data_IF_991875576069
#
_entry.id   IF_991875576069
#
_cell.length_a   1.000
_cell.length_b   1.000
_cell.length_c   1.000
_cell.angle_alpha   90.00
_cell.angle_beta   90.00
_cell.angle_gamma   90.00
#
_symmetry.space_group_name_H-M   'P 1'
#
loop_
_entity.id
_entity.type
_entity.pdbx_description
1 polymer ?
#
# COMPACT_ATOMS: atom_id res chain seq x y z
N UNK A 1 26.92 -18.62 41.17
CA UNK A 1 25.88 -17.63 40.72
C UNK A 1 25.95 -16.85 39.41
N UNK A 2 25.35 -17.34 38.74
CA UNK A 2 25.72 -16.73 37.24
C UNK A 2 24.72 -16.64 36.57
N UNK A 3 24.62 -14.77 36.59
CA UNK A 3 23.15 -14.21 36.01
C UNK A 3 23.37 -14.39 34.94
N UNK A 4 22.93 -15.52 34.29
CA UNK A 4 22.32 -15.16 32.24
C UNK A 4 21.20 -14.12 32.09
N UNK A 5 22.23 -12.71 31.97
CA UNK A 5 21.29 -11.53 31.36
C UNK A 5 19.95 -12.29 30.01
N UNK A 6 19.06 -11.99 30.25
CA UNK A 6 18.29 -12.38 29.14
C UNK A 6 18.37 -11.26 28.62
N UNK A 7 18.75 -11.16 27.79
CA UNK A 7 18.41 -10.64 26.03
C UNK A 7 17.11 -10.61 25.87
N UNK A 8 16.51 -9.57 25.71
CA UNK A 8 15.19 -9.08 25.62
C UNK A 8 15.46 -8.57 23.99
N UNK A 9 15.30 -9.50 23.20
CA UNK A 9 15.70 -9.22 21.66
C UNK A 9 14.94 -7.82 21.36
N UNK A 10 15.76 -6.23 21.32
CA UNK A 10 14.90 -5.38 20.53
C UNK A 10 14.18 -5.65 19.77
N UNK A 11 13.28 -5.42 19.36
CA UNK A 11 12.41 -5.46 18.11
C UNK A 11 12.94 -4.89 16.79
N UNK A 12 13.44 -6.01 15.77
CA UNK A 12 14.21 -5.78 14.51
C UNK A 12 13.80 -4.74 14.34
N UNK A 13 14.37 -3.33 13.81
CA UNK A 13 14.24 -2.57 13.41
C UNK A 13 13.46 -2.60 11.72
N UNK A 14 12.13 -1.81 11.82
CA UNK A 14 11.21 -2.25 10.83
C UNK A 14 11.75 -1.86 9.60
N UNK A 15 11.61 -3.29 8.52
CA UNK A 15 12.16 -3.09 7.14
C UNK A 15 11.30 -2.14 6.06
N UNK A 16 12.60 -1.25 4.98
CA UNK A 16 11.68 -0.02 4.41
C UNK A 16 9.97 -0.46 4.04
N UNK A 17 10.52 -1.62 3.42
CA UNK A 17 9.27 -2.25 2.92
C UNK A 17 7.90 -1.89 4.09
N UNK A 18 8.11 -2.64 5.21
CA UNK A 18 7.41 -2.32 6.17
C UNK A 18 7.15 -0.85 6.69
N UNK A 19 7.97 -0.25 6.36
CA UNK A 19 7.75 1.57 6.52
C UNK A 19 7.03 1.93 5.63
N UNK A 20 6.98 1.30 4.43
CA UNK A 20 6.29 2.13 2.77
C UNK A 20 5.20 1.61 3.37
N UNK A 21 4.75 0.49 3.47
CA UNK A 21 3.30 -0.20 4.03
C UNK A 21 3.06 0.78 4.96
N UNK A 22 3.15 0.86 6.11
CA UNK A 22 2.82 1.50 6.96
C UNK A 22 2.28 3.35 6.61
N UNK A 23 3.28 4.13 5.91
CA UNK A 23 2.83 4.93 5.30
C UNK A 23 1.35 5.11 4.16
N UNK A 24 1.54 3.63 3.37
CA UNK A 24 0.10 3.67 2.55
C UNK A 24 -1.10 3.58 3.43
N UNK A 25 -1.08 2.62 4.55
CA UNK A 25 -1.51 2.34 5.03
C UNK A 25 -2.40 3.87 5.52
N UNK A 26 -1.91 4.38 6.09
CA UNK A 26 -1.75 5.88 7.08
C UNK A 26 -2.41 6.56 6.08
N UNK A 27 -2.12 6.32 4.76
CA UNK A 27 -2.63 7.58 2.92
C UNK A 27 -4.03 7.31 3.10
N UNK A 28 -4.49 6.10 3.40
CA UNK A 28 -5.78 5.52 3.13
C UNK A 28 -6.68 5.91 4.45
N UNK A 29 -6.25 5.69 5.80
CA UNK A 29 -6.65 6.20 7.02
C UNK A 29 -7.09 7.99 6.76
N UNK A 30 -5.91 8.40 6.42
CA UNK A 30 -5.99 10.48 6.67
C UNK A 30 -7.20 10.26 5.32
N UNK A 31 -7.31 9.35 3.99
CA UNK A 31 -8.12 9.80 2.73
C UNK A 31 -9.78 9.92 3.37
N UNK A 32 -9.98 8.51 4.62
CA UNK A 32 -10.88 9.08 5.32
C UNK A 32 -11.26 10.41 6.63
N UNK A 33 -10.22 10.97 6.92
CA UNK A 33 -10.51 11.45 7.94
C UNK A 33 -10.65 13.12 7.14
N UNK A 34 -10.32 13.28 5.83
CA UNK A 34 -11.07 14.78 4.93
C UNK A 34 -11.90 14.66 5.26
N UNK A 35 -12.55 16.05 5.48
CA UNK A 35 -13.87 17.03 5.74
C UNK A 35 -13.58 17.91 5.58
N UNK A 36 -15.24 18.81 4.28
CA UNK A 36 -15.83 18.17 3.60
C UNK A 36 -15.35 17.57 2.74
N UNK A 37 -16.34 16.31 2.43
CA UNK A 37 -15.86 15.11 1.51
C UNK A 37 -17.29 15.00 0.49
N UNK A 38 -17.92 16.39 -0.05
CA UNK A 38 -19.24 15.64 -0.70
C UNK A 38 -19.15 14.27 -1.44
N UNK A 39 -20.40 13.07 -1.26
CA UNK A 39 -21.03 12.53 -2.36
C UNK A 39 -19.79 11.36 -1.47
N UNK A 40 -18.78 11.48 -0.95
CA UNK A 40 -17.30 10.57 -0.67
C UNK A 40 -17.80 10.09 0.77
N UNK A 41 -16.74 8.53 1.02
CA UNK A 41 -17.49 8.16 2.60
C UNK A 41 -16.29 9.11 3.78
N UNK A 42 -16.69 9.40 4.48
CA UNK A 42 -15.60 10.54 5.57
C UNK A 42 -16.19 9.38 7.46
N UNK A 43 -15.16 10.21 8.12
CA UNK A 43 -15.43 9.65 9.04
C UNK A 43 -17.00 10.61 9.89
N UNK A 44 -17.29 11.22 9.38
CA UNK A 44 -18.66 11.67 9.68
C UNK A 44 -20.06 11.09 8.90
N UNK A 45 -19.94 10.81 7.72
CA UNK A 45 -20.74 10.11 7.00
C UNK A 45 -20.08 9.41 5.86
N UNK A 46 -21.42 8.05 5.44
CA UNK A 46 -21.43 7.46 4.35
C UNK A 46 -21.53 7.68 2.72
N UNK A 47 -21.12 9.48 2.59
CA UNK A 47 -21.47 9.86 1.43
C UNK A 47 -22.93 10.13 0.94
N UNK A 48 -22.57 9.38 -0.53
CA UNK A 48 -23.80 8.82 -1.69
C UNK A 48 -23.67 7.28 -1.57
N UNK A 49 -22.86 6.75 -0.45
CA UNK A 49 -22.09 5.45 -0.29
C UNK A 49 -24.05 4.21 0.88
N UNK A 50 -24.71 3.40 0.31
CA UNK A 50 -25.56 2.77 1.05
C UNK A 50 -24.89 1.40 1.66
N UNK A 51 -23.75 1.10 1.12
CA UNK A 51 -23.04 -0.10 1.17
C UNK A 51 -21.41 -0.06 1.69
N UNK A 52 -21.23 0.78 2.31
CA UNK A 52 -19.52 0.98 2.73
C UNK A 52 -20.00 2.68 4.14
N UNK A 53 -19.15 2.30 4.79
CA UNK A 53 -19.23 3.70 5.61
C UNK A 53 -17.39 3.32 6.33
N UNK A 54 -16.78 4.64 6.88
CA UNK A 54 -15.47 4.75 7.40
C UNK A 54 -15.09 3.59 8.51
N UNK A 55 -15.98 2.50 9.18
CA UNK A 55 -15.27 1.35 9.91
C UNK A 55 -15.08 0.51 8.31
N UNK A 56 -15.80 0.42 6.88
CA UNK A 56 -15.49 -0.84 6.07
C UNK A 56 -14.10 -0.27 5.51
N UNK A 57 -13.76 0.93 5.48
CA UNK A 57 -12.39 1.70 4.96
C UNK A 57 -11.46 1.41 5.37
N UNK A 58 -11.40 1.06 7.00
CA UNK A 58 -10.54 1.27 8.12
C UNK A 58 -10.08 -0.64 7.70
N UNK A 59 -10.92 -1.45 7.91
CA UNK A 59 -10.74 -3.16 7.78
C UNK A 59 -10.54 -3.42 6.44
N UNK A 60 -10.22 -2.59 5.15
CA UNK A 60 -9.76 -2.64 3.90
C UNK A 60 -8.58 -2.19 4.16
N UNK A 61 -8.23 -1.11 4.93
CA UNK A 61 -6.54 -0.53 4.56
C UNK A 61 -5.70 -1.31 5.60
N UNK A 62 -6.14 -2.06 6.36
CA UNK A 62 -5.83 -2.62 7.32
C UNK A 62 -5.52 -4.22 6.49
N UNK A 63 -6.31 -4.63 5.76
CA UNK A 63 -6.20 -6.20 4.97
C UNK A 63 -5.13 -5.91 3.64
N UNK A 64 -4.78 -4.68 3.56
CA UNK A 64 -4.35 -3.80 2.52
C UNK A 64 -2.44 -3.79 2.69
N UNK A 65 -2.63 -3.65 4.06
CA UNK A 65 -1.45 -3.45 4.76
C UNK A 65 -0.08 -4.63 4.01
N UNK A 66 -0.63 -5.81 4.42
CA UNK A 66 1.09 -6.55 3.77
C UNK A 66 1.05 -6.52 2.39
N UNK A 67 -0.09 -6.63 1.62
CA UNK A 67 0.08 -6.04 0.17
C UNK A 67 1.21 -4.92 -0.34
N UNK A 68 0.67 -3.76 0.56
CA UNK A 68 1.93 -3.05 0.57
C UNK A 68 3.31 -3.00 0.39
N UNK A 69 4.02 -3.87 1.61
CA UNK A 69 4.94 -4.21 2.19
C UNK A 69 5.62 -5.22 0.92
N UNK A 70 4.57 -6.33 0.65
CA UNK A 70 4.67 -7.20 -0.59
C UNK A 70 5.14 -6.04 -2.21
N UNK A 71 4.62 -5.36 -2.36
CA UNK A 71 4.61 -4.72 -3.30
C UNK A 71 5.67 -3.79 -3.70
N UNK A 72 6.11 -3.04 -2.09
CA UNK A 72 7.69 -2.53 -2.31
C UNK A 72 8.86 -3.36 -2.59
N UNK A 73 8.48 -4.72 -1.73
CA UNK A 73 10.03 -5.39 -1.62
C UNK A 73 9.94 -5.82 -3.29
N UNK A 74 8.50 -6.00 -4.19
CA UNK A 74 8.64 -6.72 -5.37
C UNK A 74 9.27 -5.26 -6.56
N UNK A 75 9.32 -4.55 -5.66
CA UNK A 75 9.76 -2.70 -6.70
C UNK A 75 11.26 -3.12 -6.32
N UNK A 76 11.37 -3.25 -5.09
CA UNK A 76 12.98 -3.41 -4.46
C UNK A 76 14.01 -4.38 -5.57
N UNK A 77 13.32 -5.82 -5.69
CA UNK A 77 13.76 -6.61 -6.68
C UNK A 77 13.34 -6.21 -8.38
N UNK A 78 13.16 -4.84 -8.34
CA UNK A 78 12.91 -4.23 -10.16
C UNK A 78 11.66 -5.51 -10.66
N UNK A 79 10.80 -5.75 -10.16
CA UNK A 79 9.73 -6.59 -10.51
C UNK A 79 9.07 -6.75 -11.76
N UNK A 80 8.94 -7.45 -12.79
CA UNK A 80 7.54 -6.83 -13.62
C UNK A 80 6.40 -6.71 -13.41
N UNK A 81 5.99 -6.02 -14.60
CA UNK A 81 4.36 -5.39 -13.98
C UNK A 81 3.74 -6.81 -13.97
N UNK A 82 3.61 -7.79 -14.34
CA UNK A 82 3.17 -9.53 -14.33
C UNK A 82 3.59 -9.67 -12.70
N UNK A 83 4.66 -9.51 -12.12
CA UNK A 83 4.57 -10.05 -10.31
C UNK A 83 3.67 -8.85 -9.77
N UNK A 84 3.73 -7.62 -10.12
CA UNK A 84 2.91 -6.68 -9.47
C UNK A 84 1.13 -6.85 -9.23
N UNK A 85 0.97 -7.04 -10.91
CA UNK A 85 -0.64 -7.26 -11.10
C UNK A 85 -0.89 -8.33 -10.43
N UNK A 86 -0.57 -9.65 -9.94
CA UNK A 86 -0.38 -10.84 -9.36
C UNK A 86 -0.53 -10.56 -7.80
N UNK A 87 0.26 -9.55 -7.24
CA UNK A 87 -0.18 -9.02 -6.00
C UNK A 87 -1.11 -8.69 -5.97
N UNK A 88 -1.39 -7.55 -6.54
CA UNK A 88 -2.80 -6.56 -6.86
C UNK A 88 -4.06 -7.31 -6.97
N UNK A 89 -3.79 -8.40 -7.55
CA UNK A 89 -5.17 -9.42 -7.33
C UNK A 89 -5.14 -10.25 -6.36
N UNK A 90 -4.18 -10.59 -5.46
CA UNK A 90 -4.28 -11.41 -4.23
C UNK A 90 -5.07 -9.93 -3.49
N UNK A 91 -4.48 -8.92 -3.05
CA UNK A 91 -4.76 -7.81 -2.40
C UNK A 91 -6.29 -7.40 -2.67
N UNK A 92 -6.54 -7.43 -3.85
CA UNK A 92 -8.18 -7.18 -3.85
C UNK A 92 -9.26 -8.14 -3.81
N UNK A 93 -8.56 -9.39 -3.57
CA UNK A 93 -9.48 -10.66 -3.00
C UNK A 93 -9.19 -10.59 -1.07
N UNK A 94 -8.60 -9.84 -0.69
CA UNK A 94 -7.94 -9.85 0.62
C UNK A 94 -9.07 -8.60 1.15
N UNK A 95 -8.96 -7.91 0.21
CA UNK A 95 -9.86 -6.55 0.44
C UNK A 95 -11.47 -6.45 0.37
N UNK A 96 -11.66 -7.14 -0.83
CA UNK A 96 -13.23 -8.18 -0.62
C UNK A 96 -13.56 -8.61 0.37
N UNK A 97 -12.97 -9.90 0.94
CA UNK A 97 -12.81 -10.17 1.70
C UNK A 97 -13.72 -9.66 3.44
N UNK A 98 -12.40 -8.98 3.39
CA UNK A 98 -12.89 -7.69 4.96
C UNK A 98 -13.68 -7.21 4.65
N UNK A 99 -14.16 -6.76 3.39
CA UNK A 99 -15.17 -5.56 3.28
C UNK A 99 -16.51 -6.00 3.19
N UNK A 100 -16.75 -7.51 2.84
CA UNK A 100 -18.08 -8.31 2.65
C UNK A 100 -18.65 -8.05 1.25
N UNK A 101 -17.15 -7.95 0.32
CA UNK A 101 -17.42 -7.63 -1.20
C UNK A 101 -17.49 -6.73 -1.47
N UNK A 102 -17.43 -5.27 -0.69
CA UNK A 102 -17.87 -3.91 -0.92
C UNK A 102 -16.08 -3.64 -1.62
N UNK A 103 -16.86 -3.16 -3.04
CA UNK A 103 -15.42 -2.42 -3.51
C UNK A 103 -14.95 -1.20 -2.70
N UNK A 104 -13.87 -1.19 -2.12
CA UNK A 104 -13.63 0.47 -1.44
C UNK A 104 -12.11 1.31 -2.03
N UNK A 105 -11.03 0.60 -2.28
CA UNK A 105 -10.08 0.66 -2.19
C UNK A 105 -9.30 -0.25 -3.84
N UNK A 106 -9.84 -0.41 -4.91
CA UNK A 106 -9.34 -1.09 -5.32
C UNK A 106 -8.92 -0.25 -6.45
N UNK A 107 -9.08 1.16 -6.58
CA UNK A 107 -8.20 1.76 -7.29
C UNK A 107 -7.06 2.51 -6.60
N UNK A 108 -7.04 2.32 -5.39
CA UNK A 108 -5.66 2.83 -4.81
C UNK A 108 -5.08 1.40 -4.63
N UNK A 109 -5.22 0.20 -4.55
CA UNK A 109 -4.50 -1.38 -5.13
C UNK A 109 -3.77 -0.80 -6.06
N UNK A 110 -4.02 -0.15 -7.16
CA UNK A 110 -3.32 0.02 -8.07
C UNK A 110 -2.79 1.12 -8.21
N UNK A 111 -2.95 2.32 -8.04
CA UNK A 111 -2.28 3.51 -8.10
C UNK A 111 -1.38 3.68 -6.60
N UNK A 112 -1.50 3.70 -5.74
CA UNK A 112 -0.83 3.42 -4.45
C UNK A 112 0.13 2.24 -4.11
N UNK A 113 -0.29 1.26 -5.05
CA UNK A 113 0.72 -0.07 -4.57
C UNK A 113 1.57 0.06 -5.95
N UNK A 114 1.36 0.68 -6.69
CA UNK A 114 2.49 0.94 -7.77
C UNK A 114 3.53 1.85 -7.43
N UNK A 115 3.03 3.03 -6.68
CA UNK A 115 4.23 4.05 -5.64
C UNK A 115 4.69 3.41 -4.88
N UNK A 116 4.32 2.29 -4.38
CA UNK A 116 5.01 1.39 -3.03
C UNK A 116 6.13 0.77 -3.75
N UNK A 117 5.93 0.24 -5.11
CA UNK A 117 6.68 -0.46 -6.00
C UNK A 117 7.91 0.60 -5.92
N UNK A 118 7.40 1.34 -6.81
CA UNK A 118 8.32 3.03 -6.89
C UNK A 118 9.17 2.94 -5.52
N UNK A 119 8.86 3.25 -4.82
CA UNK A 119 9.82 3.26 -3.51
C UNK A 119 10.53 2.36 -3.10
N UNK A 120 9.68 1.17 -3.15
CA UNK A 120 10.99 0.42 -3.12
C UNK A 120 12.37 0.60 -3.89
N UNK A 121 11.47 0.37 -5.00
CA UNK A 121 12.70 0.30 -6.80
C UNK A 121 13.89 1.12 -5.91
N UNK A 122 13.23 2.49 -5.48
CA UNK A 122 14.19 3.46 -5.48
C UNK A 122 15.34 3.38 -4.18
N UNK A 123 15.22 2.38 -3.12
CA UNK A 123 15.70 2.03 -2.11
C UNK A 123 17.14 1.46 -2.54
N UNK A 124 17.38 0.61 -3.78
CA UNK A 124 18.16 -0.06 -4.33
C UNK A 124 19.16 1.09 -4.32
N UNK A 125 20.46 -0.03 -3.72
CA UNK A 125 22.20 0.54 -3.62
C UNK A 125 22.42 1.27 -4.73
N UNK A 126 21.59 0.83 -6.15
CA UNK A 126 22.26 1.54 -7.81
C UNK A 126 20.95 3.29 -7.93
N UNK A 127 20.46 2.96 -7.08
CA UNK A 127 19.36 4.61 -7.29
C UNK A 127 20.37 5.89 -7.05
N UNK A 128 19.90 6.82 -8.23
CA UNK A 128 20.46 7.85 -8.37
C UNK A 128 20.17 8.63 -6.92
N UNK A 129 21.08 9.27 -6.17
CA UNK A 129 20.30 10.37 -5.46
C UNK A 129 19.80 10.95 -5.99
N UNK A 130 18.18 11.77 -5.00
CA UNK A 130 17.69 12.43 -5.60
C UNK A 130 16.72 12.23 -7.27
N UNK A 131 16.15 11.27 -7.60
CA UNK A 131 16.09 10.37 -8.55
C UNK A 131 14.61 10.94 -8.65
N UNK A 132 13.77 10.74 -9.82
CA UNK A 132 12.41 11.41 -9.96
C UNK A 132 11.55 10.89 -8.70
N UNK A 133 10.30 12.21 -9.43
CA UNK A 133 9.13 11.54 -8.35
C UNK A 133 8.73 9.91 -8.40
N UNK A 134 8.12 9.53 -7.12
CA UNK A 134 7.59 8.48 -7.51
C UNK A 134 6.72 7.92 -8.59
N UNK A 135 5.52 8.92 -8.80
CA UNK A 135 5.11 8.99 -10.30
C UNK A 135 5.86 8.93 -11.70
N UNK A 136 6.85 9.85 -11.57
CA UNK A 136 7.65 9.85 -12.92
C UNK A 136 8.40 8.28 -12.96
N UNK A 137 8.61 7.64 -11.77
CA UNK A 137 9.63 6.03 -11.46
C UNK A 137 8.28 5.12 -12.28
N UNK A 138 6.92 5.05 -11.87
CA UNK A 138 5.84 4.32 -12.38
C UNK A 138 5.92 4.50 -14.00
N UNK A 139 5.97 5.89 -14.26
CA UNK A 139 5.30 6.22 -15.74
C UNK A 139 6.79 5.89 -16.67
N UNK A 140 7.49 5.44 -16.29
CA UNK A 140 9.20 4.95 -16.86
C UNK A 140 9.47 3.75 -17.08
N UNK A 141 9.14 2.80 -15.88
CA UNK A 141 9.65 1.68 -15.29
C UNK A 141 8.39 0.31 -16.09
N UNK A 142 6.84 1.36 -15.93
CA UNK A 142 5.85 0.43 -16.06
C UNK A 142 5.08 1.22 -16.95
N UNK A 143 4.89 2.35 -17.50
CA UNK A 143 4.11 2.96 -18.36
C UNK A 143 3.92 2.13 -19.61
N UNK A 144 4.34 1.39 -19.95
CA UNK A 144 3.82 0.42 -21.40
C UNK A 144 3.50 -0.63 -20.76
N UNK A 145 3.78 -1.04 -20.06
CA UNK A 145 2.68 -1.75 -19.44
C UNK A 145 1.51 -1.36 -19.03
N UNK A 146 1.49 -0.69 -18.60
CA UNK A 146 0.18 0.01 -18.23
C UNK A 146 -1.03 0.63 -19.19
N UNK A 147 -0.05 0.84 -20.49
CA UNK A 147 -0.63 1.27 -21.16
C UNK A 147 -1.55 -0.03 -22.06
N UNK A 148 -0.71 -1.26 -22.21
CA UNK A 148 -0.71 -2.79 -22.41
C UNK A 148 -2.22 -3.42 -22.42
N UNK A 149 -2.57 -3.15 -21.50
CA UNK A 149 -3.77 -4.45 -20.70
C UNK A 149 -2.96 -4.76 -19.69
#
# INVERSE_FOLDING_TARGET
MSAAVLLCALPAAQSEAERIAALAERSLLLEIETYPKPGLVSHVDAGSHADMDASTFARSAQALRPYFAELADAGARDAEMAALRKIGLRAEHAMLAATGGVNTHRGAIFGLGLLCAAAGRRGRPDAAPHGPTLGASVARRWGADILGG
#
